data_IF_503828192565
#
_entry.id   IF_503828192565
#
_cell.length_a   1.000
_cell.length_b   1.000
_cell.length_c   1.000
_cell.angle_alpha   90.00
_cell.angle_beta   90.00
_cell.angle_gamma   90.00
#
_symmetry.space_group_name_H-M   'P 1'
#
loop_
_entity.id
_entity.type
_entity.pdbx_description
1 polymer ?
#
# COMPACT_ATOMS: atom_id res chain seq x y z
N UNK A 1 -18.90 0.19 4.12
CA UNK A 1 -18.22 0.21 2.86
C UNK A 1 -17.28 -0.23 2.73
N UNK A 2 -16.74 -0.98 1.55
CA UNK A 2 -15.32 -1.59 1.83
C UNK A 2 -14.54 -0.84 0.40
N UNK A 3 -12.86 -1.06 0.41
CA UNK A 3 -12.79 -0.64 -0.37
C UNK A 3 -11.80 -1.25 -1.28
N UNK A 4 -11.60 -1.40 -2.73
CA UNK A 4 -11.39 -2.09 -3.64
C UNK A 4 -10.11 -1.28 -3.96
N UNK A 5 -8.94 -1.70 -4.11
CA UNK A 5 -7.76 -1.33 -5.07
C UNK A 5 -7.23 -2.43 -6.09
N UNK A 6 -7.27 -1.54 -6.82
CA UNK A 6 -6.40 -2.18 -8.23
C UNK A 6 -5.57 -1.31 -8.70
N UNK A 7 -4.33 -2.44 -9.05
CA UNK A 7 -3.29 -2.08 -9.29
C UNK A 7 -3.12 -2.79 -10.84
N UNK A 8 -2.73 -1.68 -11.69
CA UNK A 8 -2.72 -2.30 -12.81
C UNK A 8 -1.83 -1.66 -14.17
N UNK A 9 -1.12 -2.35 -15.20
CA UNK A 9 -0.04 -2.04 -15.85
C UNK A 9 -0.62 -3.07 -17.20
N UNK A 10 -0.48 -2.13 -18.33
CA UNK A 10 -0.36 -2.63 -19.65
C UNK A 10 0.29 -1.60 -20.58
N UNK A 11 0.49 -2.15 -21.81
CA UNK A 11 0.81 -1.89 -23.21
C UNK A 11 0.27 -0.20 -23.08
N UNK A 12 0.93 1.11 -22.94
CA UNK A 12 0.27 2.17 -23.08
C UNK A 12 -0.16 2.26 -24.64
N UNK A 13 -2.13 2.76 -24.55
CA UNK A 13 -3.13 3.13 -25.78
C UNK A 13 -4.07 4.36 -25.47
N UNK A 14 -4.73 4.81 -25.90
CA UNK A 14 -5.60 5.69 -25.93
C UNK A 14 -6.94 4.54 -25.23
N UNK A 15 -7.44 5.46 -24.36
CA UNK A 15 -8.72 5.06 -23.99
C UNK A 15 -9.00 3.93 -22.80
N UNK A 16 -7.42 3.93 -22.52
CA UNK A 16 -7.70 3.12 -21.58
C UNK A 16 -8.30 3.62 -20.09
N UNK A 17 -8.13 4.65 -19.40
CA UNK A 17 -8.71 5.83 -18.28
C UNK A 17 -10.10 5.78 -18.69
N UNK A 18 -10.76 5.88 -19.67
CA UNK A 18 -11.96 6.02 -20.19
C UNK A 18 -12.62 4.85 -20.13
N UNK A 19 -12.03 3.76 -20.57
CA UNK A 19 -12.76 2.23 -20.18
C UNK A 19 -12.53 1.74 -18.83
N UNK A 20 -11.46 2.05 -18.11
CA UNK A 20 -11.31 1.56 -16.63
C UNK A 20 -12.49 2.15 -15.68
N UNK A 21 -12.76 3.61 -15.62
CA UNK A 21 -13.77 4.61 -14.88
C UNK A 21 -14.85 4.56 -15.40
N UNK A 22 -15.56 3.79 -16.11
CA UNK A 22 -16.90 3.47 -17.37
C UNK A 22 -17.14 2.23 -16.93
N UNK A 23 -15.89 0.96 -16.45
CA UNK A 23 -16.66 -0.32 -16.15
C UNK A 23 -16.81 -0.18 -14.27
N UNK A 24 -16.31 0.82 -13.85
CA UNK A 24 -16.25 0.91 -12.53
C UNK A 24 -17.83 1.39 -11.92
N UNK A 25 -17.96 2.37 -12.77
CA UNK A 25 -19.29 2.95 -13.09
C UNK A 25 -20.38 2.30 -13.32
N UNK A 26 -19.98 1.43 -13.98
CA UNK A 26 -21.53 0.64 -14.36
C UNK A 26 -21.68 -0.93 -13.54
N UNK A 27 -20.63 -0.76 -12.69
CA UNK A 27 -20.11 -1.79 -11.38
C UNK A 27 -20.83 -1.17 -10.15
N UNK A 28 -21.67 0.10 -10.13
CA UNK A 28 -22.05 0.88 -8.97
C UNK A 28 -20.83 1.24 -7.99
N UNK A 29 -19.47 1.43 -8.38
CA UNK A 29 -18.59 1.34 -8.04
C UNK A 29 -17.66 3.00 -7.85
N UNK A 30 -17.57 3.13 -6.86
CA UNK A 30 -17.36 5.36 -6.41
C UNK A 30 -15.79 5.20 -6.15
N UNK A 31 -15.17 5.71 -7.43
CA UNK A 31 -13.79 6.36 -7.53
C UNK A 31 -13.70 7.21 -6.41
N UNK A 32 -12.74 6.85 -5.48
CA UNK A 32 -12.38 7.44 -4.08
C UNK A 32 -10.59 8.10 -4.55
N UNK A 33 -9.98 7.45 -5.21
CA UNK A 33 -8.48 7.69 -6.01
C UNK A 33 -8.28 7.09 -6.87
N UNK A 34 -7.29 8.19 -7.60
CA UNK A 34 -6.95 7.42 -8.92
C UNK A 34 -5.45 7.94 -8.76
N UNK A 35 -4.74 7.37 -9.53
CA UNK A 35 -3.04 7.65 -9.75
C UNK A 35 -2.80 6.76 -11.25
N UNK A 36 -2.08 7.65 -11.98
CA UNK A 36 -1.62 7.03 -13.14
C UNK A 36 -0.03 7.60 -13.55
N UNK A 37 0.59 7.04 -14.14
CA UNK A 37 2.07 6.65 -14.70
C UNK A 37 2.24 6.37 -16.23
N UNK A 38 3.01 6.74 -16.83
CA UNK A 38 3.53 6.15 -18.21
C UNK A 38 4.75 6.44 -18.35
N UNK A 39 5.36 4.68 -18.67
CA UNK A 39 6.71 5.13 -18.89
C UNK A 39 6.57 4.96 -20.14
N UNK A 40 7.13 6.33 -20.73
CA UNK A 40 7.54 6.57 -21.97
C UNK A 40 8.38 5.98 -23.02
N UNK A 41 9.54 5.50 -22.02
CA UNK A 41 10.88 4.15 -22.88
C UNK A 41 9.98 3.34 -23.34
N UNK A 42 9.41 2.64 -22.24
CA UNK A 42 8.70 0.88 -21.74
C UNK A 42 7.60 1.00 -22.65
N UNK A 43 7.21 2.49 -23.19
CA UNK A 43 5.71 2.29 -23.66
C UNK A 43 4.82 1.75 -22.80
N UNK A 44 4.85 1.80 -21.28
CA UNK A 44 4.13 1.07 -20.53
C UNK A 44 3.17 2.19 -19.15
N UNK A 45 1.93 1.71 -19.55
CA UNK A 45 1.00 2.40 -18.55
C UNK A 45 0.77 2.08 -17.53
N UNK A 46 1.04 2.47 -16.45
CA UNK A 46 0.20 1.80 -15.17
C UNK A 46 -0.75 3.10 -14.47
N UNK A 47 -1.51 2.31 -13.77
CA UNK A 47 -2.51 2.74 -12.88
C UNK A 47 -2.93 1.92 -11.60
N UNK A 48 -3.40 3.09 -10.27
CA UNK A 48 -3.56 2.97 -9.46
C UNK A 48 -5.32 3.19 -9.08
N UNK A 49 -6.37 2.58 -8.96
CA UNK A 49 -7.54 3.22 -8.53
C UNK A 49 -8.10 2.63 -7.21
N UNK A 50 -8.75 3.35 -6.50
CA UNK A 50 -9.41 2.76 -5.17
C UNK A 50 -10.96 3.14 -5.19
N UNK A 51 -11.54 1.94 -5.29
CA UNK A 51 -13.42 2.11 -5.23
C UNK A 51 -13.76 1.60 -4.00
N UNK A 52 -14.82 2.28 -3.83
CA UNK A 52 -15.78 2.51 -2.32
C UNK A 52 -16.88 1.37 -2.93
N UNK A 53 -17.73 0.88 -2.82
CA UNK A 53 -18.36 -0.04 -2.62
C UNK A 53 -18.72 -1.32 -1.85
N UNK A 54 -20.18 -1.58 -1.88
CA UNK A 54 -20.58 -2.82 -1.38
C UNK A 54 -19.89 -4.19 -1.92
N UNK A 55 -18.74 -4.70 -1.43
CA UNK A 55 -18.24 -5.35 -2.16
C UNK A 55 -17.81 -6.67 -0.77
N UNK A 56 -18.74 -7.93 -1.07
CA UNK A 56 -18.65 -9.14 -0.42
C UNK A 56 -17.64 -9.89 -1.09
N UNK A 57 -17.51 -11.13 -0.52
CA UNK A 57 -16.78 -11.91 -1.54
C UNK A 57 -17.04 -12.43 -3.02
N UNK A 58 -18.13 -12.46 -2.65
CA UNK A 58 -19.07 -13.43 -4.08
C UNK A 58 -18.88 -11.70 -4.86
N UNK A 59 -19.39 -10.64 -4.97
CA UNK A 59 -19.62 -9.75 -5.45
C UNK A 59 -18.20 -9.56 -6.00
N UNK A 60 -16.83 -9.47 -5.30
CA UNK A 60 -15.65 -9.30 -5.50
C UNK A 60 -15.12 -9.94 -6.63
N UNK A 61 -15.52 -11.68 -6.70
CA UNK A 61 -15.23 -12.40 -7.52
C UNK A 61 -15.63 -12.17 -8.65
N UNK A 62 -16.57 -11.56 -8.75
CA UNK A 62 -17.46 -11.55 -9.89
C UNK A 62 -16.69 -10.21 -10.79
N UNK A 63 -16.89 -9.01 -10.10
CA UNK A 63 -15.82 -7.87 -10.41
C UNK A 63 -14.93 -8.39 -11.12
N UNK A 64 -13.92 -9.04 -10.33
CA UNK A 64 -12.30 -9.57 -11.03
C UNK A 64 -12.51 -10.32 -12.37
N UNK A 65 -13.30 -11.33 -12.54
CA UNK A 65 -13.54 -11.97 -13.72
C UNK A 65 -14.29 -11.02 -14.76
N UNK A 66 -15.26 -10.45 -14.38
CA UNK A 66 -15.78 -9.23 -15.49
C UNK A 66 -14.87 -8.31 -16.07
N UNK A 67 -13.91 -7.70 -14.82
CA UNK A 67 -12.66 -7.05 -15.46
C UNK A 67 -11.67 -7.48 -16.17
N UNK A 68 -11.38 -8.46 -16.16
CA UNK A 68 -10.38 -9.31 -16.56
C UNK A 68 -10.82 -9.70 -18.18
N UNK A 69 -12.25 -10.31 -18.02
CA UNK A 69 -12.96 -10.25 -19.69
C UNK A 69 -13.27 -9.09 -20.06
N UNK A 70 -13.51 -7.77 -19.94
CA UNK A 70 -14.07 -6.96 -20.72
C UNK A 70 -12.75 -5.81 -20.61
N UNK A 71 -11.70 -5.70 -19.72
CA UNK A 71 -10.75 -5.04 -20.23
C UNK A 71 -9.30 -5.62 -20.48
N UNK A 72 -9.46 -7.16 -19.82
CA UNK A 72 -7.64 -7.42 -19.45
C UNK A 72 -7.94 -7.78 -20.92
N UNK A 73 -8.81 -9.12 -21.90
CA UNK A 73 -8.19 -9.06 -22.99
C UNK A 73 -8.08 -7.76 -23.80
N UNK A 74 -8.97 -6.80 -24.02
CA UNK A 74 -8.66 -6.18 -24.83
C UNK A 74 -7.52 -4.98 -25.07
N UNK A 75 -7.16 -4.95 -23.57
CA UNK A 75 -5.64 -3.86 -23.17
C UNK A 75 -4.60 -4.66 -23.10
N UNK A 76 -4.77 -6.00 -23.16
CA UNK A 76 -3.95 -6.76 -22.31
C UNK A 76 -3.10 -5.96 -21.22
N UNK A 77 -4.50 -5.74 -20.08
CA UNK A 77 -4.23 -5.73 -19.27
C UNK A 77 -4.27 -6.47 -18.02
N UNK A 78 -2.95 -6.31 -17.34
CA UNK A 78 -2.65 -7.20 -16.14
C UNK A 78 -3.30 -6.39 -14.74
N UNK A 79 -3.94 -6.68 -14.33
CA UNK A 79 -4.89 -6.22 -12.74
C UNK A 79 -4.45 -6.85 -11.42
N UNK A 80 -3.82 -6.88 -10.68
CA UNK A 80 -3.77 -7.10 -8.84
C UNK A 80 -4.91 -6.43 -8.46
N UNK A 81 -5.97 -7.30 -7.99
CA UNK A 81 -7.40 -6.81 -7.09
C UNK A 81 -6.61 -7.06 -5.33
N UNK A 82 -6.99 -5.81 -4.44
CA UNK A 82 -6.49 -6.13 -2.98
C UNK A 82 -8.13 -5.69 -2.45
N UNK A 83 -8.87 -6.56 -1.82
CA UNK A 83 -10.21 -6.33 -0.99
C UNK A 83 -9.50 -5.20 0.59
N UNK A 84 -9.68 -4.25 1.10
CA UNK A 84 -9.29 -3.78 2.15
C UNK A 84 -10.61 -4.18 3.25
N UNK A 85 -10.33 -5.37 3.97
CA UNK A 85 -10.66 -6.14 5.21
C UNK A 85 -10.29 -5.88 6.22
N UNK A 86 -9.10 -5.23 6.38
CA UNK A 86 -8.31 -4.21 7.94
C UNK A 86 -7.16 -3.45 7.43
N UNK A 87 -7.24 -2.66 8.74
CA UNK A 87 -5.97 -1.49 8.18
C UNK A 87 -4.97 -2.73 8.37
N UNK A 88 -3.87 -2.35 6.93
CA UNK A 88 -2.55 -2.92 7.07
C UNK A 88 -1.73 -2.63 8.38
N UNK A 89 -0.89 -3.10 8.51
CA UNK A 89 0.05 -3.00 9.80
C UNK A 89 1.63 -2.70 9.29
N UNK A 90 2.27 -1.36 9.57
CA UNK A 90 3.29 -0.81 8.77
C UNK A 90 4.21 -0.68 10.09
N UNK A 91 4.99 -1.79 10.34
CA UNK A 91 6.95 -1.65 10.78
C UNK A 91 7.37 -0.15 9.89
N UNK A 92 7.71 0.85 10.82
CA UNK A 92 8.73 2.03 10.28
C UNK A 92 9.62 1.52 10.47
N UNK A 93 10.84 1.95 9.81
CA UNK A 93 12.67 1.76 9.79
C UNK A 93 13.24 2.65 9.60
N UNK A 94 13.74 3.54 10.51
CA UNK A 94 14.29 5.12 10.50
C UNK A 94 15.53 4.58 11.22
N UNK A 95 16.22 5.28 10.56
CA UNK A 95 17.71 6.02 10.96
C UNK A 95 18.02 7.52 11.94
N UNK A 96 18.72 8.26 11.79
CA UNK A 96 19.05 9.32 12.67
C UNK A 96 18.41 10.65 12.01
N UNK A 97 17.66 10.20 10.99
CA UNK A 97 17.01 12.23 10.41
C UNK A 97 15.28 11.94 11.25
N UNK A 98 14.84 12.58 11.54
CA UNK A 98 13.23 12.60 12.19
C UNK A 98 12.34 13.12 11.30
N UNK A 99 12.38 14.17 10.60
CA UNK A 99 11.07 14.83 9.38
C UNK A 99 10.39 13.63 8.74
N UNK A 100 11.46 12.53 8.44
CA UNK A 100 10.16 11.27 7.74
C UNK A 100 9.12 10.65 8.84
N UNK A 101 9.70 10.51 9.85
CA UNK A 101 9.31 9.81 11.06
C UNK A 101 8.04 10.90 11.62
N UNK A 102 8.16 11.97 11.76
CA UNK A 102 7.51 12.96 12.09
C UNK A 102 6.31 12.79 11.14
N UNK A 103 6.23 13.15 9.89
CA UNK A 103 5.68 13.18 8.62
C UNK A 103 4.33 11.90 8.69
N UNK A 104 5.01 10.61 8.85
CA UNK A 104 4.56 9.53 8.87
C UNK A 104 3.17 9.38 9.85
N UNK A 105 4.05 9.43 11.01
CA UNK A 105 3.38 9.16 12.28
C UNK A 105 1.65 10.47 12.50
N UNK A 106 2.26 11.66 11.97
CA UNK A 106 0.85 12.74 12.05
C UNK A 106 0.10 12.64 10.69
N UNK A 107 0.65 12.10 9.90
CA UNK A 107 -0.34 11.51 8.88
C UNK A 107 -0.96 10.33 9.50
N UNK A 108 -0.07 9.73 10.34
CA UNK A 108 -1.49 8.30 10.61
C UNK A 108 -2.59 8.13 12.18
N UNK A 109 -2.03 9.56 12.73
CA UNK A 109 -2.82 10.65 13.44
C UNK A 109 -3.89 11.18 13.26
N UNK A 110 -3.62 11.82 12.24
CA UNK A 110 -4.89 12.61 11.15
C UNK A 110 -5.64 12.02 10.57
N UNK A 111 -5.59 10.26 10.60
CA UNK A 111 -6.21 9.24 9.27
C UNK A 111 -6.19 9.89 7.56
N UNK A 112 -5.11 10.28 7.80
CA UNK A 112 -4.54 10.80 6.15
C UNK A 112 -4.48 9.09 6.00
N UNK A 113 -3.19 8.85 6.59
CA UNK A 113 -2.86 7.36 6.85
C UNK A 113 -3.12 6.24 7.35
N UNK A 114 -4.22 5.35 6.94
CA UNK A 114 -5.19 4.76 7.08
C UNK A 114 -4.38 3.14 7.51
N UNK A 115 -3.37 3.03 8.42
CA UNK A 115 -2.72 2.19 9.06
C UNK A 115 -2.56 1.94 10.31
N UNK A 116 -2.04 0.88 10.77
CA UNK A 116 -1.23 0.34 12.44
C UNK A 116 -0.06 0.36 12.15
N UNK A 117 0.38 1.48 13.08
CA UNK A 117 1.93 1.48 12.97
C UNK A 117 2.32 0.42 14.42
N UNK A 118 2.34 -0.67 14.44
CA UNK A 118 2.53 -1.39 15.67
C UNK A 118 4.14 -1.10 16.76
N UNK A 119 5.22 -0.84 15.56
CA UNK A 119 6.62 -0.29 16.05
C UNK A 119 7.19 0.48 15.07
N UNK A 120 8.27 1.23 15.38
CA UNK A 120 9.75 1.62 15.02
C UNK A 120 10.69 0.89 15.35
N UNK A 121 11.34 0.58 14.07
CA UNK A 121 12.70 0.46 14.55
C UNK A 121 13.47 1.35 14.08
N UNK A 122 15.13 1.24 14.70
CA UNK A 122 15.83 2.38 14.70
C UNK A 122 17.68 1.55 14.87
N UNK A 123 18.43 2.08 14.11
CA UNK A 123 19.92 1.55 14.21
C UNK A 123 20.14 2.78 15.22
N UNK A 124 19.82 3.56 15.74
CA UNK A 124 19.89 4.84 16.80
C UNK A 124 18.82 5.23 17.82
N UNK A 125 19.55 5.87 18.84
CA UNK A 125 18.42 5.81 19.78
C UNK A 125 17.68 7.21 19.71
N UNK A 126 18.08 8.05 18.89
CA UNK A 126 17.61 9.49 18.69
C UNK A 126 16.22 9.70 18.55
N UNK A 127 15.79 8.80 17.52
CA UNK A 127 14.00 9.03 17.55
C UNK A 127 13.01 8.38 18.82
N UNK A 128 14.00 7.53 19.62
CA UNK A 128 13.17 7.31 20.88
C UNK A 128 12.07 7.55 21.33
N UNK A 129 12.49 9.27 21.68
CA UNK A 129 11.80 10.09 22.39
C UNK A 129 10.27 10.53 21.73
N UNK A 130 10.32 10.30 20.01
CA UNK A 130 9.38 10.90 18.87
C UNK A 130 8.62 10.09 19.00
N UNK A 131 8.83 8.76 19.05
CA UNK A 131 8.21 7.17 19.04
C UNK A 131 7.32 7.54 20.55
N UNK A 132 7.69 7.78 21.39
CA UNK A 132 6.91 8.06 22.79
C UNK A 132 6.03 9.16 23.05
N UNK A 133 5.95 10.12 22.21
CA UNK A 133 5.15 11.39 21.90
C UNK A 133 4.25 10.63 21.53
N UNK A 134 3.94 9.91 20.73
CA UNK A 134 2.90 9.13 19.83
C UNK A 134 2.50 7.17 20.49
N UNK A 135 2.89 7.55 21.13
CA UNK A 135 2.75 6.07 22.01
C UNK A 135 2.71 4.66 21.61
N UNK A 136 4.36 4.94 20.36
CA UNK A 136 4.60 3.61 19.66
C UNK A 136 5.43 3.27 20.20
N UNK A 137 5.70 2.00 19.92
CA UNK A 137 6.97 1.03 20.34
C UNK A 137 8.02 1.06 19.57
N UNK A 138 9.37 1.63 20.17
CA UNK A 138 10.57 2.25 19.60
C UNK A 138 11.85 0.45 19.96
N UNK A 139 12.35 -0.04 18.96
CA UNK A 139 13.03 -1.03 19.16
C UNK A 139 14.24 -0.53 18.22
N UNK A 140 15.52 -0.21 19.40
CA UNK A 140 16.74 -0.21 19.18
C UNK A 140 17.38 -0.92 18.82
N UNK A 141 17.92 -1.18 17.38
CA UNK A 141 18.97 -2.03 16.88
C UNK A 141 19.83 -1.70 16.59
N UNK A 142 21.36 -1.82 16.74
CA UNK A 142 22.21 -1.50 16.53
C UNK A 142 23.09 -2.56 15.48
N UNK A 143 23.39 -1.70 14.45
CA UNK A 143 24.01 -2.42 12.91
C UNK A 143 25.72 -1.83 12.99
N UNK A 144 25.95 -2.70 12.92
CA UNK A 144 27.64 -2.63 12.53
C UNK A 144 27.86 -3.14 11.27
N UNK A 145 29.51 -3.27 10.83
CA UNK A 145 29.65 -4.66 9.65
C UNK A 145 30.15 -5.54 9.84
N UNK A 146 29.89 -6.22 11.52
CA UNK A 146 30.32 -7.36 11.98
C UNK A 146 29.19 -7.94 12.38
N UNK A 147 27.59 -7.39 12.61
CA UNK A 147 26.84 -7.86 13.30
C UNK A 147 25.44 -8.11 11.91
N UNK A 148 25.53 -7.59 10.81
CA UNK A 148 24.32 -7.59 9.89
C UNK A 148 23.59 -8.92 9.64
N UNK A 149 24.31 -9.79 9.82
CA UNK A 149 23.26 -10.68 9.37
C UNK A 149 22.21 -11.07 11.09
N UNK A 150 22.82 -11.08 11.75
CA UNK A 150 22.20 -11.05 13.16
C UNK A 150 20.60 -10.18 13.55
N UNK A 151 21.42 -8.69 13.15
CA UNK A 151 20.71 -7.82 13.02
C UNK A 151 19.07 -8.04 11.72
N UNK A 152 19.76 -8.68 11.15
CA UNK A 152 18.69 -8.70 10.00
C UNK A 152 17.59 -9.93 10.71
N UNK A 153 18.12 -11.42 11.33
CA UNK A 153 17.33 -12.04 11.63
C UNK A 153 16.77 -11.48 12.80
N UNK A 154 16.95 -10.46 13.81
CA UNK A 154 16.05 -9.87 14.98
C UNK A 154 14.67 -8.95 14.20
N UNK A 155 15.45 -8.16 12.92
CA UNK A 155 14.42 -7.81 12.53
C UNK A 155 13.30 -8.05 11.83
N UNK A 156 13.50 -9.16 11.14
CA UNK A 156 12.62 -9.85 10.89
C UNK A 156 11.84 -10.76 11.65
N UNK A 157 12.43 -10.94 13.08
CA UNK A 157 11.63 -11.63 14.35
C UNK A 157 10.75 -10.86 14.48
N UNK A 158 11.35 -9.29 14.66
CA UNK A 158 10.02 -8.73 15.19
C UNK A 158 8.99 -8.41 14.20
N UNK A 159 8.98 -7.98 13.10
CA UNK A 159 8.21 -7.84 11.49
C UNK A 159 7.45 -9.29 11.80
N UNK A 160 8.03 -10.12 12.12
CA UNK A 160 6.62 -11.20 11.88
C UNK A 160 5.60 -11.65 13.65
N UNK A 161 6.45 -11.08 14.69
CA UNK A 161 5.86 -11.20 15.80
C UNK A 161 4.70 -10.05 15.92
N UNK A 162 4.99 -8.98 15.10
CA UNK A 162 4.09 -8.09 14.87
C UNK A 162 3.09 -7.73 13.71
N UNK A 163 3.15 -8.99 13.18
CA UNK A 163 2.41 -9.68 12.31
C UNK A 163 2.18 -8.53 10.96
N UNK A 164 3.58 -7.79 10.69
CA UNK A 164 3.50 -6.59 9.89
C UNK A 164 3.04 -7.38 8.02
N UNK A 165 1.81 -6.77 7.10
CA UNK A 165 1.38 -6.83 5.97
C UNK A 165 2.35 -6.57 4.58
#
# INVERSE_FOLDING_TARGET
>A
MKRLILLMYCPDKKGIIASVTNFINQKNGNIVYIDQYVDRVQKVFFMRVVVEGNFDKHSFNLFMKSFNQELGLKYNLKCNFYLEEKKPRMGVFVSKYDHCLYDILSQQRSGKLVCDIPFIISNHNDLAKIASQFDTPFYHVSVDKTNKNEVEKIQLKILRDHKID
#
